data_IF_361720445883
#
_entry.id   IF_361720445883
#
_cell.length_a   1.000
_cell.length_b   1.000
_cell.length_c   1.000
_cell.angle_alpha   90.00
_cell.angle_beta   90.00
_cell.angle_gamma   90.00
#
_symmetry.space_group_name_H-M   'P 1'
#
loop_
_entity.id
_entity.type
_entity.pdbx_description
1 polymer ?
#
# COMPACT_ATOMS: atom_id res chain seq x y z
N UNK A 1 -42.49 -29.82 -35.56
CA UNK A 1 -42.98 -29.15 -34.72
C UNK A 1 -41.98 -28.15 -34.36
N UNK A 2 -42.52 -26.96 -34.66
CA UNK A 2 -42.11 -25.24 -34.09
C UNK A 2 -41.30 -24.86 -35.26
N UNK A 3 -41.42 -24.07 -36.50
CA UNK A 3 -41.29 -22.40 -36.26
C UNK A 3 -40.57 -22.06 -35.41
N UNK A 4 -39.96 -21.08 -35.73
CA UNK A 4 -39.92 -19.36 -36.52
C UNK A 4 -39.74 -18.43 -35.26
N UNK A 5 -38.60 -17.79 -35.47
CA UNK A 5 -39.01 -16.30 -35.53
C UNK A 5 -37.79 -15.32 -35.39
N UNK A 6 -37.07 -14.86 -36.09
CA UNK A 6 -36.55 -13.72 -35.73
C UNK A 6 -36.82 -12.02 -35.28
N UNK A 7 -36.27 -10.99 -35.38
CA UNK A 7 -35.06 -10.24 -34.99
C UNK A 7 -35.36 -9.44 -34.13
N UNK A 8 -34.65 -7.93 -34.43
CA UNK A 8 -33.74 -7.31 -33.60
C UNK A 8 -34.36 -6.12 -33.24
N UNK A 9 -33.68 -5.22 -31.76
CA UNK A 9 -33.82 -4.05 -31.30
C UNK A 9 -35.10 -3.30 -30.87
N UNK A 10 -34.92 -2.51 -29.77
CA UNK A 10 -34.93 -1.48 -29.91
C UNK A 10 -34.31 -0.35 -28.49
N UNK A 11 -34.23 0.58 -28.70
CA UNK A 11 -33.42 1.70 -27.60
C UNK A 11 -34.99 2.57 -27.08
N UNK A 12 -35.15 2.83 -26.11
CA UNK A 12 -35.51 3.67 -25.38
C UNK A 12 -35.35 5.10 -24.84
N UNK A 13 -35.45 6.15 -24.92
CA UNK A 13 -35.31 7.45 -24.46
C UNK A 13 -35.33 7.85 -22.85
N UNK A 14 -35.13 8.68 -22.42
CA UNK A 14 -35.54 9.30 -20.90
C UNK A 14 -36.08 9.04 -19.97
N UNK A 15 -35.59 9.88 -18.61
CA UNK A 15 -34.84 10.93 -18.54
C UNK A 15 -34.68 11.38 -17.18
N UNK A 16 -33.42 12.09 -16.30
CA UNK A 16 -33.27 12.63 -15.25
C UNK A 16 -34.17 12.53 -13.84
N UNK A 17 -33.45 12.10 -13.21
CA UNK A 17 -33.53 12.94 -12.03
C UNK A 17 -32.19 13.18 -10.54
N UNK A 18 -31.23 13.61 -10.17
CA UNK A 18 -30.44 13.66 -9.46
C UNK A 18 -30.24 13.33 -8.22
N UNK A 19 -28.72 12.67 -7.84
CA UNK A 19 -28.49 13.53 -6.59
C UNK A 19 -27.07 12.92 -7.16
N UNK A 20 -25.83 13.66 -6.11
CA UNK A 20 -24.53 13.86 -5.47
C UNK A 20 -24.47 12.48 -4.83
N UNK A 21 -22.96 11.83 -5.30
CA UNK A 21 -22.20 11.44 -4.27
C UNK A 21 -20.17 11.21 -5.41
N UNK A 22 -19.45 12.45 -5.05
CA UNK A 22 -18.36 11.95 -5.13
C UNK A 22 -17.65 10.70 -4.92
N UNK A 23 -17.26 9.93 -6.50
CA UNK A 23 -16.51 9.29 -6.43
C UNK A 23 -15.28 9.82 -7.50
N UNK A 24 -14.46 9.84 -6.77
CA UNK A 24 -12.88 10.03 -6.95
C UNK A 24 -12.28 8.22 -7.26
N UNK A 25 -11.87 8.01 -8.43
CA UNK A 25 -10.78 7.40 -8.35
C UNK A 25 -10.23 7.46 -9.83
N UNK A 26 -8.97 8.16 -9.59
CA UNK A 26 -7.90 7.42 -9.80
C UNK A 26 -6.28 7.94 -9.97
N UNK A 27 -5.56 7.78 -8.73
CA UNK A 27 -4.43 8.26 -7.83
C UNK A 27 -3.53 8.24 -9.24
N UNK A 28 -3.48 9.36 -10.10
CA UNK A 28 -2.31 9.72 -11.18
C UNK A 28 -1.48 8.91 -10.40
N UNK A 29 -0.60 8.47 -10.80
CA UNK A 29 0.92 7.09 -10.97
C UNK A 29 1.66 8.94 -11.18
N UNK A 30 1.71 10.21 -9.98
CA UNK A 30 2.90 10.96 -10.30
C UNK A 30 3.80 10.72 -10.57
N UNK A 31 4.76 10.00 -11.87
CA UNK A 31 6.15 10.16 -12.30
C UNK A 31 6.53 11.22 -12.68
N UNK A 32 7.28 12.02 -11.83
CA UNK A 32 8.56 12.86 -11.63
C UNK A 32 9.59 12.72 -10.82
N UNK A 33 10.52 12.09 -11.92
CA UNK A 33 11.30 11.88 -12.34
C UNK A 33 12.77 13.21 -11.50
N UNK A 34 13.17 13.40 -10.18
CA UNK A 34 14.70 13.93 -10.46
C UNK A 34 15.15 13.31 -9.50
N UNK A 35 15.95 11.68 -9.85
CA UNK A 35 16.74 11.51 -9.15
C UNK A 35 18.66 11.64 -9.52
N UNK A 36 19.03 12.57 -9.28
CA UNK A 36 20.52 12.96 -8.82
C UNK A 36 21.13 11.49 -8.16
N UNK A 37 21.83 11.20 -9.22
CA UNK A 37 22.99 10.50 -8.50
C UNK A 37 22.98 8.43 -9.52
N UNK A 38 22.15 8.18 -10.34
CA UNK A 38 21.97 6.89 -11.02
C UNK A 38 22.05 7.07 -12.65
N UNK A 39 23.20 6.26 -12.76
CA UNK A 39 24.29 6.42 -14.05
C UNK A 39 22.43 5.94 -14.85
N UNK A 40 22.14 6.27 -16.33
CA UNK A 40 20.92 6.06 -16.75
C UNK A 40 20.97 4.65 -16.95
N UNK A 41 21.85 4.02 -17.46
CA UNK A 41 21.76 2.25 -17.60
C UNK A 41 21.42 1.57 -16.36
N UNK A 42 22.23 2.17 -15.31
CA UNK A 42 21.56 1.34 -13.68
C UNK A 42 20.39 2.18 -13.23
N UNK A 43 19.83 3.09 -13.73
CA UNK A 43 18.38 3.43 -13.55
C UNK A 43 17.15 2.50 -14.45
N UNK A 44 17.23 2.36 -15.52
CA UNK A 44 16.76 1.49 -16.12
C UNK A 44 16.57 0.05 -15.88
N UNK A 45 17.89 -0.61 -15.47
CA UNK A 45 18.02 -2.00 -14.82
C UNK A 45 17.17 -1.74 -13.76
N UNK A 46 16.92 -0.47 -12.94
CA UNK A 46 16.62 -0.80 -11.64
C UNK A 46 14.78 -0.62 -11.66
N UNK A 47 14.32 0.26 -12.69
CA UNK A 47 12.92 0.32 -12.90
C UNK A 47 12.45 -1.26 -13.17
N UNK A 48 13.20 -2.10 -14.42
CA UNK A 48 12.75 -3.19 -14.94
C UNK A 48 12.74 -4.02 -13.34
N UNK A 49 13.89 -3.96 -12.10
CA UNK A 49 13.63 -4.64 -11.37
C UNK A 49 12.36 -4.95 -10.07
N UNK A 50 12.29 -3.59 -10.05
CA UNK A 50 10.92 -2.63 -9.40
C UNK A 50 9.38 -3.05 -10.05
N UNK A 51 9.62 -3.54 -11.31
CA UNK A 51 8.30 -3.32 -12.17
C UNK A 51 8.04 -4.85 -11.91
N UNK A 52 9.33 -5.90 -12.12
CA UNK A 52 9.17 -7.67 -11.79
C UNK A 52 8.64 -7.81 -10.40
N UNK A 53 9.00 -6.61 -8.97
CA UNK A 53 8.89 -6.91 -7.58
C UNK A 53 7.51 -6.71 -7.42
N UNK A 54 6.93 -5.35 -8.13
CA UNK A 54 5.26 -5.06 -8.14
C UNK A 54 4.68 -6.06 -8.86
N UNK A 55 5.12 -6.34 -10.23
CA UNK A 55 4.38 -7.50 -10.60
C UNK A 55 3.52 -8.96 -10.35
N UNK A 56 5.31 -9.00 -9.93
CA UNK A 56 5.03 -10.13 -8.69
C UNK A 56 3.87 -10.34 -7.32
N UNK A 57 4.10 -9.22 -6.96
CA UNK A 57 3.13 -8.82 -5.60
C UNK A 57 1.90 -8.74 -6.20
N UNK A 58 1.15 -8.07 -7.60
CA UNK A 58 -0.14 -7.83 -7.91
C UNK A 58 -0.73 -9.30 -8.50
N UNK A 59 0.43 -10.21 -8.78
CA UNK A 59 -0.08 -12.10 -8.88
C UNK A 59 -0.39 -12.58 -7.29
N UNK A 60 -0.67 -11.96 -6.09
CA UNK A 60 -0.86 -12.49 -5.15
C UNK A 60 0.58 -13.27 -4.04
N UNK A 61 1.87 -13.11 -5.14
CA UNK A 61 2.69 -14.00 -4.72
C UNK A 61 4.06 -12.90 -4.12
N UNK A 62 3.45 -12.86 -2.26
CA UNK A 62 4.02 -11.79 -1.75
C UNK A 62 5.32 -11.94 -1.52
N UNK A 63 5.89 -13.19 -1.01
CA UNK A 63 6.86 -13.88 -0.20
C UNK A 63 7.93 -13.29 -1.94
N UNK A 64 7.33 -13.74 -3.01
CA UNK A 64 8.28 -13.55 -3.97
C UNK A 64 8.43 -12.25 -3.88
N UNK A 65 7.94 -11.19 -4.45
CA UNK A 65 7.77 -10.06 -4.27
C UNK A 65 8.94 -9.12 -3.17
N UNK A 66 8.92 -9.61 -1.77
CA UNK A 66 10.09 -8.77 -0.87
C UNK A 66 11.24 -9.47 -1.37
N UNK A 67 11.19 -10.99 -1.59
CA UNK A 67 12.81 -11.39 -1.98
C UNK A 67 13.51 -10.80 -2.94
N UNK A 68 12.94 -10.94 -4.18
CA UNK A 68 13.12 -9.96 -5.39
C UNK A 68 13.24 -8.59 -5.30
N UNK A 69 12.81 -7.42 -3.89
CA UNK A 69 12.77 -6.55 -3.47
C UNK A 69 14.79 -6.51 -2.45
N UNK A 70 14.59 -7.22 -1.92
CA UNK A 70 15.66 -7.75 -0.83
C UNK A 70 17.07 -7.99 -2.09
N UNK A 71 16.97 -8.22 -2.91
CA UNK A 71 17.64 -8.80 -3.73
C UNK A 71 18.41 -7.49 -4.46
N UNK A 72 17.44 -6.98 -5.23
CA UNK A 72 17.47 -5.49 -5.48
C UNK A 72 18.34 -4.53 -4.57
N UNK A 73 17.93 -4.74 -3.29
CA UNK A 73 18.34 -3.59 -2.61
C UNK A 73 19.91 -4.36 -2.44
N UNK A 74 20.26 -5.20 -2.29
CA UNK A 74 21.79 -5.68 -1.92
C UNK A 74 22.59 -4.94 -3.44
N UNK A 75 21.77 -5.34 -4.38
CA UNK A 75 22.70 -4.90 -5.71
C UNK A 75 22.74 -3.18 -6.28
N UNK A 76 21.72 -2.92 -6.10
CA UNK A 76 22.11 -1.01 -5.62
C UNK A 76 21.42 -0.74 -4.09
N UNK A 77 22.34 -0.57 -3.28
CA UNK A 77 22.45 -0.29 -2.20
C UNK A 77 22.15 1.45 -2.00
N UNK A 78 22.94 2.29 -2.84
CA UNK A 78 22.86 3.61 -3.19
C UNK A 78 21.33 4.31 -3.50
N UNK A 79 20.66 3.53 -4.42
CA UNK A 79 19.51 4.30 -4.99
C UNK A 79 18.41 4.55 -4.13
N UNK A 80 18.20 5.82 -3.93
CA UNK A 80 16.75 5.81 -3.36
C UNK A 80 15.24 5.50 -3.41
N UNK A 81 15.50 5.18 -5.17
CA UNK A 81 14.16 4.43 -5.84
C UNK A 81 13.90 3.18 -5.22
N UNK A 82 15.04 2.66 -4.89
CA UNK A 82 15.03 0.85 -4.83
C UNK A 82 14.16 0.69 -3.34
N UNK A 83 14.37 1.83 -2.27
CA UNK A 83 14.31 1.61 -1.11
C UNK A 83 12.99 2.41 -1.13
N UNK A 84 12.33 3.56 -1.85
CA UNK A 84 11.33 3.92 -1.80
C UNK A 84 10.17 2.72 -2.22
N UNK A 85 10.97 1.74 -3.57
CA UNK A 85 9.86 0.90 -4.23
C UNK A 85 9.35 -0.72 -2.92
N UNK A 86 10.66 -0.79 -2.15
CA UNK A 86 10.85 -1.70 -0.91
C UNK A 86 9.69 -1.59 -0.05
N UNK A 87 10.26 -0.11 0.42
CA UNK A 87 8.80 0.47 1.61
C UNK A 87 7.49 0.27 0.84
N UNK A 88 7.20 0.68 -0.02
CA UNK A 88 6.10 0.57 -0.99
C UNK A 88 5.53 -0.89 -1.01
N UNK A 89 6.08 -1.97 -1.36
CA UNK A 89 6.33 -3.16 -1.68
C UNK A 89 6.01 -3.72 0.33
N UNK A 90 6.93 -3.51 0.86
CA UNK A 90 6.71 -3.69 2.39
C UNK A 90 5.28 -3.32 3.50
N UNK A 91 4.72 -2.15 2.84
CA UNK A 91 3.59 -1.53 2.94
C UNK A 91 2.14 -2.06 2.55
N UNK A 92 2.08 -2.59 1.45
CA UNK A 92 0.88 -3.40 0.58
C UNK A 92 1.16 -4.24 1.09
N UNK A 93 2.25 -5.43 1.30
CA UNK A 93 1.87 -6.74 2.14
C UNK A 93 1.21 -6.27 3.56
N UNK A 94 1.94 -5.55 4.15
CA UNK A 94 1.32 -5.21 5.37
C UNK A 94 0.02 -5.45 5.73
N UNK A 95 -0.69 -5.00 4.54
CA UNK A 95 -2.18 -4.39 4.50
C UNK A 95 -3.08 -5.60 3.99
N UNK A 96 -2.56 -6.61 3.32
CA UNK A 96 -2.81 -8.10 3.31
C UNK A 96 -2.73 -8.97 4.66
N UNK A 97 -1.77 -9.17 5.09
CA UNK A 97 -1.38 -9.83 6.52
C UNK A 97 -2.38 -9.25 7.72
N UNK A 98 -2.96 -10.36 8.36
CA UNK A 98 -4.03 -9.96 9.38
C UNK A 98 -3.33 -10.28 10.40
N UNK A 99 -2.36 -11.49 10.99
CA UNK A 99 -1.05 -11.11 12.01
C UNK A 99 -0.63 -9.57 12.36
N UNK A 100 -0.93 -9.53 13.50
CA UNK A 100 -0.63 -8.22 13.99
C UNK A 100 1.06 -8.73 14.19
N UNK A 101 1.63 -9.32 14.71
CA UNK A 101 3.27 -9.11 14.76
C UNK A 101 3.96 -9.21 13.15
N UNK A 102 3.27 -10.04 12.41
CA UNK A 102 3.70 -10.67 10.76
C UNK A 102 4.08 -8.70 10.15
N UNK A 103 2.37 -8.03 10.49
CA UNK A 103 2.34 -6.92 10.16
C UNK A 103 3.08 -5.85 10.46
N UNK A 104 3.42 -5.98 11.69
CA UNK A 104 3.82 -4.93 12.58
C UNK A 104 5.56 -5.23 11.93
N UNK A 105 5.83 -6.68 11.76
CA UNK A 105 7.21 -6.85 11.16
C UNK A 105 7.45 -5.60 9.74
N UNK A 106 6.54 -6.13 8.81
CA UNK A 106 6.97 -5.54 7.58
C UNK A 106 6.56 -4.17 7.61
N UNK A 107 6.08 -3.40 8.63
CA UNK A 107 5.97 -1.72 8.78
C UNK A 107 7.27 -1.54 9.17
N UNK A 108 7.49 -1.97 10.10
CA UNK A 108 9.08 -1.47 10.73
C UNK A 108 10.01 -1.74 9.90
N UNK A 109 10.19 -2.75 8.78
CA UNK A 109 11.15 -2.91 7.59
C UNK A 109 10.68 -1.54 6.50
N UNK A 110 9.62 -1.70 6.64
CA UNK A 110 8.81 -0.07 5.37
C UNK A 110 9.60 1.25 5.96
N UNK A 111 9.71 1.12 6.83
CA UNK A 111 10.30 2.37 7.85
C UNK A 111 11.41 2.74 7.88
N UNK A 112 12.51 1.83 8.11
CA UNK A 112 13.43 1.18 7.98
C UNK A 112 14.02 1.89 6.34
N UNK A 113 13.32 1.49 5.32
CA UNK A 113 13.58 1.86 3.70
C UNK A 113 13.33 3.16 3.70
N UNK A 114 12.46 3.27 3.91
CA UNK A 114 11.79 4.49 4.07
C UNK A 114 13.01 5.83 4.35
N UNK A 115 13.59 5.40 5.54
CA UNK A 115 14.82 6.54 6.33
C UNK A 115 15.71 5.98 5.45
N UNK A 116 16.15 5.27 4.72
CA UNK A 116 17.19 4.94 4.15
C UNK A 116 17.24 6.14 2.80
N UNK A 117 15.82 5.74 2.46
CA UNK A 117 15.56 6.81 0.87
C UNK A 117 15.66 8.26 1.15
N UNK A 118 15.12 8.72 2.88
CA UNK A 118 15.64 9.95 2.74
C UNK A 118 16.55 10.23 3.14
N UNK A 119 17.82 9.51 3.56
CA UNK A 119 19.59 9.52 3.93
C UNK A 119 19.57 10.02 2.34
N UNK A 120 19.70 8.88 1.67
CA UNK A 120 20.30 9.03 -0.05
C UNK A 120 19.78 10.25 -0.40
N UNK A 121 18.58 11.16 -0.12
CA UNK A 121 18.13 12.12 -0.64
C UNK A 121 17.46 12.76 -0.13
N UNK A 122 17.81 13.70 0.80
CA UNK A 122 17.15 14.58 1.98
C UNK A 122 16.50 15.78 1.39
N UNK A 123 16.95 16.34 -0.21
CA UNK A 123 15.99 17.01 -0.68
C UNK A 123 14.81 17.03 -1.57
N UNK A 124 14.23 15.94 -1.58
CA UNK A 124 13.28 15.18 -1.66
C UNK A 124 11.74 15.59 -1.28
N UNK A 125 11.12 15.76 -1.35
CA UNK A 125 9.84 16.12 -0.52
C UNK A 125 9.11 14.57 -0.63
N UNK A 126 8.94 14.38 -2.02
CA UNK A 126 8.02 13.06 -1.99
C UNK A 126 8.82 11.73 -0.53
N UNK A 127 9.88 11.53 -0.68
CA UNK A 127 10.49 10.61 0.32
C UNK A 127 10.15 11.28 1.54
N UNK A 128 10.16 12.12 1.92
CA UNK A 128 10.04 12.92 3.41
C UNK A 128 8.15 12.73 3.93
N UNK A 129 7.00 12.70 2.70
CA UNK A 129 6.29 12.16 2.87
C UNK A 129 6.11 11.12 2.70
N UNK A 130 6.42 10.19 1.90
CA UNK A 130 6.38 8.51 2.12
C UNK A 130 7.30 8.30 3.55
N UNK A 131 8.31 8.96 4.13
CA UNK A 131 8.41 8.71 5.33
C UNK A 131 7.18 8.79 6.18
N UNK A 132 6.81 9.98 6.46
CA UNK A 132 5.52 10.00 7.34
C UNK A 132 4.25 9.05 6.79
N UNK A 133 4.03 9.11 6.04
CA UNK A 133 2.78 7.66 5.39
C UNK A 133 3.39 6.33 6.17
N UNK A 134 4.29 6.25 5.58
CA UNK A 134 4.85 4.89 6.98
C UNK A 134 4.38 5.49 8.64
N UNK A 135 4.94 6.55 9.11
CA UNK A 135 4.60 6.76 10.28
C UNK A 135 3.11 6.96 10.77
N UNK A 136 2.46 7.28 10.11
CA UNK A 136 0.97 7.53 10.42
C UNK A 136 0.56 5.83 10.09
N UNK A 137 0.78 5.15 9.29
CA UNK A 137 0.10 3.66 9.46
C UNK A 137 0.89 2.99 10.63
N UNK A 138 2.16 3.30 10.89
CA UNK A 138 2.48 2.78 12.31
C UNK A 138 1.99 3.02 13.87
N UNK A 139 1.49 4.62 14.04
CA UNK A 139 0.84 5.14 14.91
C UNK A 139 -0.45 4.28 14.72
N UNK A 140 -1.35 4.25 13.88
CA UNK A 140 -2.51 3.62 13.71
C UNK A 140 -2.61 1.97 13.62
N UNK A 141 -1.39 1.77 13.83
CA UNK A 141 -1.20 -0.01 14.20
C UNK A 141 -1.10 0.14 15.63
N UNK A 142 -0.18 1.28 16.09
CA UNK A 142 0.14 1.18 17.57
C UNK A 142 -1.12 1.02 18.38
N UNK A 143 -1.76 2.68 17.97
CA UNK A 143 -3.52 2.85 18.53
C UNK A 143 -4.40 2.08 18.59
N UNK A 144 -4.49 1.04 17.45
CA UNK A 144 -4.99 -0.43 17.42
C UNK A 144 -4.79 -1.77 18.57
N UNK A 145 -3.35 -1.95 18.60
CA UNK A 145 -2.98 -2.73 19.59
C UNK A 145 -3.25 -2.02 21.11
N UNK A 146 -3.11 -0.77 21.21
CA UNK A 146 -3.43 -0.03 22.27
C UNK A 146 -5.25 -0.36 22.99
N UNK A 147 -6.22 0.09 21.93
CA UNK A 147 -7.38 -0.13 22.24
C UNK A 147 -7.73 -1.81 22.34
N UNK A 148 -7.22 -2.60 21.91
CA UNK A 148 -7.19 -3.92 21.69
C UNK A 148 -6.82 -4.04 23.55
N UNK A 149 -5.73 -3.89 24.06
CA UNK A 149 -5.20 -4.43 25.44
C UNK A 149 -6.34 -3.45 26.42
N UNK A 150 -6.58 -2.30 26.17
CA UNK A 150 -7.76 -1.57 26.57
C UNK A 150 -8.96 -1.99 27.03
N UNK A 151 -9.70 -2.97 25.89
CA UNK A 151 -10.33 -3.57 25.97
C UNK A 151 -10.38 -5.27 26.78
N UNK A 152 -9.96 -5.62 26.40
CA UNK A 152 -9.17 -7.08 27.48
C UNK A 152 -8.94 -6.36 29.02
N UNK A 153 -8.29 -5.24 29.64
CA UNK A 153 -8.21 -5.18 30.77
C UNK A 153 -9.47 -4.62 31.30
N UNK A 154 -10.04 -4.30 30.85
CA UNK A 154 -11.49 -3.25 31.73
C UNK A 154 -12.74 -4.20 31.21
N UNK A 155 -12.80 -5.68 31.68
CA UNK A 155 -14.42 -6.50 31.96
C UNK A 155 -15.22 -5.07 32.12
N UNK A 156 -16.46 -5.04 31.35
CA UNK A 156 -17.42 -4.38 32.19
C UNK A 156 -17.87 -4.64 33.32
N UNK A 157 -18.14 -2.79 33.89
CA UNK A 157 -18.91 -3.25 35.15
C UNK A 157 -20.04 -4.07 35.38
N UNK A 158 -19.53 -5.44 35.92
CA UNK A 158 -21.02 -6.50 36.05
C UNK A 158 -21.62 -5.03 37.16
N UNK A 159 -23.01 -4.68 36.00
CA UNK A 159 -24.22 -4.34 36.72
C UNK A 159 -24.79 -4.74 38.26
N UNK A 160 -24.58 -4.39 39.05
CA UNK A 160 -24.86 -4.95 40.23
C UNK A 160 -25.92 -4.53 40.24
N UNK A 161 -27.22 -5.46 39.57
CA UNK A 161 -28.49 -4.87 40.57
C UNK A 161 -28.37 -4.50 41.84
N UNK A 162 -29.17 -3.29 42.07
CA UNK A 162 -29.37 -2.78 43.45
C UNK A 162 -30.89 -3.55 43.30
N UNK A 163 -31.43 -4.22 43.48
CA UNK A 163 -32.72 -4.49 43.95
C UNK A 163 -33.02 -4.40 45.51
N UNK A 164 -34.18 -4.34 45.73
CA UNK A 164 -34.02 -4.14 47.83
C UNK A 164 -33.33 -2.44 47.87
#
# INVERSE_FOLDING_TARGET
MGQKKKPPAPRSKQSLSSSAAEAEPSSEVSACTSYDGDEPSNLAEIKVECEKALTSFRRGSYNKAIRLMKESCSRHQHSALIHRVQGTVCVKVSSVYEDAVTKQKYIRSAIESARKAVELSPNSIEFAHFMLTCFTRLLAMVESTRRFCRSVTEPSPLRINRSC
#
